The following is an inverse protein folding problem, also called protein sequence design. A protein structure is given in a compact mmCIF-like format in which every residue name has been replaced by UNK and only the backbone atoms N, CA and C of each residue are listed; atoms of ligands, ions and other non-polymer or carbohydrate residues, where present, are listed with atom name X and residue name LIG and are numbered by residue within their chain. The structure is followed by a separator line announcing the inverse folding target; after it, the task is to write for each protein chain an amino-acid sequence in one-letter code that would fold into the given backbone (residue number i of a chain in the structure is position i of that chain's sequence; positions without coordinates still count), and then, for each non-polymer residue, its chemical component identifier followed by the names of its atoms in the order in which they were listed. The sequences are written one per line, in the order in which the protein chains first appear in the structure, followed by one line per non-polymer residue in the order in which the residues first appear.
data_IF_722040253649
#
_entry.id   IF_722040253649
#
_cell.length_a   1.000
_cell.length_b   1.000
_cell.length_c   1.000
_cell.angle_alpha   90.00
_cell.angle_beta   90.00
_cell.angle_gamma   90.00
#
_symmetry.space_group_name_H-M   'P 1'
#
loop_
_entity.id
_entity.type
_entity.pdbx_description
1 polymer ?
#
# COMPACT_ATOMS: atom_id res chain seq x y z
N UNK A 1 4.67 4.85 -21.56
CA UNK A 1 5.39 4.75 -20.54
C UNK A 1 4.99 4.34 -19.38
N UNK A 2 5.04 3.03 -18.89
CA UNK A 2 4.68 2.55 -17.44
C UNK A 2 5.02 3.56 -16.03
N UNK A 3 4.18 4.21 -15.78
CA UNK A 3 4.37 5.16 -14.50
C UNK A 3 4.40 4.02 -13.20
N UNK A 4 4.40 2.98 -13.12
CA UNK A 4 3.91 2.04 -12.34
C UNK A 4 5.49 1.83 -11.12
N UNK A 5 6.74 1.76 -11.67
CA UNK A 5 7.53 2.44 -11.11
C UNK A 5 7.94 3.35 -10.56
N UNK A 6 7.64 4.27 -11.07
CA UNK A 6 7.83 5.54 -10.69
C UNK A 6 6.92 6.40 -9.54
N UNK A 7 5.77 5.64 -9.82
CA UNK A 7 4.72 6.15 -8.89
C UNK A 7 5.43 5.63 -7.22
N UNK A 8 5.68 4.18 -7.41
CA UNK A 8 6.43 3.30 -6.23
C UNK A 8 7.42 4.26 -5.49
N UNK A 9 8.43 4.39 -6.18
CA UNK A 9 9.44 5.19 -5.93
C UNK A 9 9.57 6.70 -5.73
N UNK A 10 8.33 7.31 -5.45
CA UNK A 10 8.01 8.43 -5.38
C UNK A 10 7.12 8.23 -3.73
N UNK A 11 6.15 6.84 -3.51
CA UNK A 11 5.54 6.70 -2.56
C UNK A 11 6.54 6.49 -1.08
N UNK A 12 7.86 5.56 -1.56
CA UNK A 12 9.25 5.41 -0.91
C UNK A 12 9.82 6.61 -0.55
N UNK A 13 9.60 7.69 -1.51
CA UNK A 13 10.75 8.52 -1.23
C UNK A 13 10.29 9.41 -0.21
N UNK A 14 8.08 9.50 -0.25
CA UNK A 14 7.42 10.18 0.68
C UNK A 14 8.00 10.14 1.90
N UNK A 15 7.68 8.52 2.22
CA UNK A 15 7.46 8.28 3.45
C UNK A 15 8.97 8.42 4.14
N UNK A 16 10.29 8.40 3.37
CA UNK A 16 11.73 8.11 3.61
C UNK A 16 11.54 10.17 4.49
N UNK A 17 11.10 10.53 3.74
CA UNK A 17 11.54 12.20 3.87
C UNK A 17 10.24 12.29 5.14
N UNK A 18 9.21 11.52 5.38
CA UNK A 18 8.36 12.07 6.32
C UNK A 18 9.03 11.44 8.10
N UNK A 19 10.27 10.38 7.60
CA UNK A 19 10.42 10.11 8.37
C UNK A 19 11.94 10.62 8.60
N UNK A 20 12.05 11.68 7.74
CA UNK A 20 13.49 12.20 7.77
C UNK A 20 14.62 11.22 8.08
N UNK A 21 14.60 10.34 6.81
CA UNK A 21 15.69 10.04 6.75
C UNK A 21 16.71 9.50 5.40
N UNK A 22 17.18 9.73 5.76
CA UNK A 22 18.38 9.57 4.45
C UNK A 22 18.12 8.26 3.19
N UNK A 23 18.60 8.49 2.40
CA UNK A 23 18.28 7.11 1.28
C UNK A 23 20.35 6.18 1.66
N UNK A 24 20.84 6.66 2.00
CA UNK A 24 21.87 5.77 2.79
C UNK A 24 21.15 4.80 4.17
N UNK A 25 20.29 5.21 4.73
CA UNK A 25 20.24 4.93 5.97
C UNK A 25 18.95 3.74 5.83
N UNK A 26 17.80 4.02 4.50
CA UNK A 26 17.47 3.19 4.22
C UNK A 26 17.99 2.17 3.41
N UNK A 27 18.96 2.15 2.37
CA UNK A 27 19.51 1.42 1.88
C UNK A 27 20.27 0.63 3.06
N UNK A 28 20.86 0.99 3.87
CA UNK A 28 21.95 0.10 4.97
C UNK A 28 20.80 -0.94 5.74
N UNK A 29 19.16 -0.25 6.31
CA UNK A 29 18.61 -1.12 6.95
C UNK A 29 17.99 -2.09 5.95
N UNK A 30 17.64 -2.01 4.84
CA UNK A 30 17.41 -2.92 3.76
C UNK A 30 18.34 -3.79 3.30
N UNK A 31 19.33 -3.40 3.46
CA UNK A 31 21.08 -4.36 2.88
C UNK A 31 21.07 -4.12 1.96
N UNK A 32 20.78 -3.48 1.30
CA UNK A 32 20.89 -2.95 -0.62
C UNK A 32 21.97 -1.81 -0.18
N UNK A 33 22.86 -1.71 -1.76
CA UNK A 33 23.38 -0.26 -1.92
C UNK A 33 22.69 0.58 -2.17
N UNK A 34 23.19 1.82 -1.72
CA UNK A 34 22.75 3.31 -1.56
C UNK A 34 22.46 3.66 -3.09
N UNK A 35 23.34 3.34 -4.24
CA UNK A 35 22.97 3.98 -5.40
C UNK A 35 21.67 3.37 -6.28
N UNK A 36 21.82 1.72 -5.58
CA UNK A 36 20.75 0.71 -6.08
C UNK A 36 19.22 1.52 -5.22
N UNK A 37 19.38 1.70 -4.30
CA UNK A 37 18.26 2.30 -3.70
C UNK A 37 17.83 3.79 -4.29
N UNK A 38 18.91 4.24 -5.04
CA UNK A 38 18.32 5.86 -5.23
C UNK A 38 17.38 5.36 -6.62
N UNK A 39 18.06 4.58 -7.69
CA UNK A 39 17.79 4.10 -8.96
C UNK A 39 16.05 3.68 -8.57
N UNK A 40 15.83 2.97 -7.32
CA UNK A 40 14.24 2.66 -6.83
C UNK A 40 13.07 3.58 -6.65
N UNK A 41 13.97 4.81 -6.18
CA UNK A 41 12.89 5.70 -5.97
C UNK A 41 12.61 6.77 -7.16
N UNK A 42 13.68 6.96 -8.50
CA UNK A 42 13.70 7.84 -9.58
C UNK A 42 12.60 7.09 -10.36
N UNK A 43 12.80 5.63 -9.83
CA UNK A 43 11.76 4.38 -11.23
C UNK A 43 12.66 4.11 -12.02
N UNK A 44 13.99 4.19 -12.01
CA UNK A 44 14.85 3.76 -13.12
C UNK A 44 15.89 2.01 -12.80
N UNK A 45 15.37 1.58 -11.92
CA UNK A 45 14.98 0.05 -11.60
C UNK A 45 14.30 0.02 -10.80
N UNK A 46 14.25 -1.56 -11.39
CA UNK A 46 13.05 -2.38 -10.71
C UNK A 46 13.18 -3.56 -9.02
N UNK A 47 12.48 -3.29 -8.02
CA UNK A 47 13.32 -4.09 -6.98
C UNK A 47 12.72 -5.33 -7.07
N UNK A 48 13.33 -6.17 -6.95
CA UNK A 48 12.97 -7.83 -6.50
C UNK A 48 11.65 -7.80 -5.62
N UNK A 49 10.52 -8.41 -5.70
CA UNK A 49 9.52 -8.28 -4.97
C UNK A 49 10.05 -8.50 -3.02
N UNK A 50 11.22 -9.72 -3.13
CA UNK A 50 12.15 -9.34 -1.62
C UNK A 50 12.45 -7.96 -0.98
N UNK A 51 13.87 -7.60 -2.16
CA UNK A 51 13.88 -6.13 -1.79
C UNK A 51 12.71 -5.47 -1.78
N UNK A 52 11.72 -5.49 -2.46
CA UNK A 52 10.53 -4.16 -1.93
C UNK A 52 10.15 -4.60 -0.74
N UNK A 53 9.45 -5.45 -0.61
CA UNK A 53 9.19 -5.93 1.04
C UNK A 53 10.33 -5.22 2.32
N UNK A 54 11.33 -5.29 1.85
CA UNK A 54 13.34 -5.38 3.08
C UNK A 54 12.89 -4.22 2.63
N UNK A 55 12.83 -2.73 1.58
CA UNK A 55 12.48 -1.52 1.57
C UNK A 55 11.39 -1.23 2.58
N UNK A 56 10.26 -1.68 2.29
CA UNK A 56 8.77 -1.47 3.09
C UNK A 56 9.16 -1.44 4.41
N UNK A 57 9.89 -2.84 5.06
CA UNK A 57 9.82 -2.53 6.36
C UNK A 57 10.99 -1.50 6.88
N UNK A 58 12.05 -1.14 6.33
CA UNK A 58 13.06 -0.10 6.63
C UNK A 58 12.44 1.02 6.43
N UNK A 59 11.12 1.12 5.94
CA UNK A 59 10.45 2.37 5.68
C UNK A 59 9.14 2.60 6.94
N UNK A 60 8.87 1.20 7.50
CA UNK A 60 8.08 1.16 8.67
C UNK A 60 6.57 1.24 8.17
N UNK A 61 6.76 0.42 6.55
CA UNK A 61 5.68 0.94 5.71
C UNK A 61 4.90 -0.34 5.75
N UNK A 62 3.44 -0.65 5.67
CA UNK A 62 2.75 -1.69 4.97
C UNK A 62 2.97 -1.65 3.75
N UNK A 63 4.15 -2.49 3.00
CA UNK A 63 4.07 -2.65 1.59
C UNK A 63 2.59 -2.39 0.15
N UNK A 64 1.64 -2.62 1.15
CA UNK A 64 0.59 -2.34 0.39
C UNK A 64 0.07 -0.66 0.13
N UNK A 65 0.71 -0.15 1.11
CA UNK A 65 0.79 1.25 1.17
C UNK A 65 1.60 1.70 -0.26
N UNK A 66 2.62 1.48 -0.14
CA UNK A 66 3.73 1.63 -1.51
C UNK A 66 3.64 1.42 -2.69
N UNK A 67 2.31 0.67 -3.20
CA UNK A 67 1.97 0.13 -4.43
C UNK A 67 0.85 1.44 -5.09
N UNK A 68 1.09 1.66 -6.11
CA UNK A 68 -0.09 2.29 -6.84
C UNK A 68 -1.48 1.97 -6.52
N UNK A 69 -2.53 2.98 -5.78
CA UNK A 69 -4.46 2.97 -5.60
C UNK A 69 -4.82 1.92 -6.93
N UNK A 70 -4.00 2.41 -8.42
CA UNK A 70 -5.21 1.67 -9.39
C UNK A 70 -4.24 0.57 -9.62
N UNK A 71 -3.45 0.22 -9.08
CA UNK A 71 -3.04 -1.88 -8.94
C UNK A 71 -4.42 -2.63 -9.19
N UNK A 72 -4.36 -3.41 -9.83
CA UNK A 72 -5.49 -4.48 -10.63
C UNK A 72 -6.28 -4.88 -9.14
N UNK A 73 -7.32 -5.37 -8.92
CA UNK A 73 -7.41 -5.95 -7.63
C UNK A 73 -7.79 -5.41 -6.32
N UNK A 74 -7.27 -4.08 -6.08
CA UNK A 74 -6.98 -3.23 -4.59
C UNK A 74 -8.66 -3.69 -4.13
N UNK A 75 -9.38 -2.77 -4.89
CA UNK A 75 -11.28 -3.46 -4.46
C UNK A 75 -11.40 -4.17 -4.06
N UNK A 76 -11.02 -5.41 -4.59
CA UNK A 76 -11.57 -6.57 -4.87
C UNK A 76 -11.12 -7.29 -3.59
N UNK A 77 -9.39 -6.70 -2.98
CA UNK A 77 -8.95 -7.26 -1.40
C UNK A 77 -9.83 -6.46 -0.55
N UNK A 78 -10.64 -5.60 -0.24
CA UNK A 78 -11.00 -4.79 0.47
C UNK A 78 -12.58 -5.48 0.41
N UNK A 79 -13.33 -6.05 -0.64
CA UNK A 79 -14.24 -6.72 -0.53
C UNK A 79 -14.36 -7.95 -0.39
N UNK A 80 -13.31 -8.65 -0.29
CA UNK A 80 -12.87 -10.04 0.31
C UNK A 80 -12.63 -9.54 1.63
N UNK A 81 -11.88 -9.04 2.43
CA UNK A 81 -11.58 -8.73 3.51
C UNK A 81 -13.34 -8.47 4.37
N UNK A 82 -13.59 -7.88 3.88
CA UNK A 82 -14.87 -7.27 4.20
C UNK A 82 -16.16 -8.74 4.00
N UNK A 83 -15.77 -9.27 2.98
CA UNK A 83 -16.43 -10.75 2.63
C UNK A 83 -16.51 -11.69 4.27
N UNK A 84 -15.03 -11.67 4.69
CA UNK A 84 -14.78 -12.62 5.42
C UNK A 84 -15.16 -12.35 6.68
N UNK A 85 -14.86 -10.78 7.09
CA UNK A 85 -15.48 -10.31 8.46
C UNK A 85 -16.78 -10.77 8.59
N UNK A 86 -17.39 -10.94 7.45
CA UNK A 86 -19.02 -10.84 7.79
C UNK A 86 -19.38 -12.52 7.57
N UNK A 87 -18.44 -13.47 6.99
CA UNK A 87 -18.84 -15.01 6.82
C UNK A 87 -19.28 -16.02 8.00
N UNK A 88 -18.83 -15.22 9.55
CA UNK A 88 -19.42 -16.08 10.56
C UNK A 88 -20.50 -15.87 10.99
N UNK A 89 -21.32 -14.44 10.47
CA UNK A 89 -22.45 -13.78 10.55
C UNK A 89 -23.66 -14.86 10.26
N UNK A 90 -24.81 -14.76 10.75
CA UNK A 90 -26.05 -15.84 10.61
C UNK A 90 -26.59 -14.64 8.95
N UNK A 91 -27.62 -14.80 7.59
CA UNK A 91 -27.79 -14.36 6.89
C UNK A 91 -28.67 -12.94 7.41
N UNK A 92 -29.59 -13.20 8.61
CA UNK A 92 -29.92 -11.88 9.15
C UNK A 92 -29.20 -10.71 9.53
N UNK A 93 -28.42 -11.21 10.16
CA UNK A 93 -27.37 -10.21 10.77
C UNK A 93 -26.38 -9.76 9.47
N UNK A 94 -26.11 -10.82 8.65
CA UNK A 94 -25.24 -9.88 7.73
C UNK A 94 -25.82 -8.77 6.88
N UNK A 95 -27.31 -9.03 6.61
CA UNK A 95 -28.08 -8.20 6.06
C UNK A 95 -28.33 -6.40 7.12
N UNK A 96 -28.58 -7.02 8.19
CA UNK A 96 -28.44 -5.43 8.95
C UNK A 96 -27.19 -5.04 8.88
N UNK A 97 -26.04 -5.72 9.15
CA UNK A 97 -24.47 -4.69 9.19
C UNK A 97 -24.27 -4.25 7.55
N UNK A 98 -24.76 -4.95 6.36
CA UNK A 98 -24.59 -4.24 5.12
C UNK A 98 -25.21 -3.24 5.29
N UNK A 99 -26.82 -3.29 5.77
CA UNK A 99 -27.62 -1.89 5.68
C UNK A 99 -27.18 -0.96 6.46
N UNK A 100 -26.43 -0.98 7.33
CA UNK A 100 -26.16 0.02 8.40
C UNK A 100 -23.99 0.50 7.63
N UNK A 101 -24.00 -0.25 7.07
CA UNK A 101 -22.86 0.51 6.13
C UNK A 101 -23.23 0.79 4.70
N UNK A 102 -24.46 0.48 4.12
CA UNK A 102 -24.66 1.55 3.24
C UNK A 102 -25.01 3.17 3.69
N UNK A 103 -25.57 3.18 4.76
CA UNK A 103 -26.90 4.13 5.27
C UNK A 103 -25.47 5.44 5.53
N UNK A 104 -24.56 4.66 5.83
CA UNK A 104 -23.23 5.25 6.63
C UNK A 104 -22.26 6.00 4.97
N UNK A 105 -22.32 4.82 4.48
CA UNK A 105 -21.62 5.56 3.04
C UNK A 105 -22.17 6.43 2.33
N UNK A 106 -23.97 6.66 2.22
CA UNK A 106 -24.53 7.31 1.66
C UNK A 106 -24.53 8.70 2.03
N UNK A 107 -24.37 8.73 3.62
CA UNK A 107 -23.99 10.00 4.28
C UNK A 107 -22.48 10.52 3.90
N UNK A 108 -21.99 9.83 3.65
CA UNK A 108 -20.14 10.42 3.25
C UNK A 108 -20.74 10.75 1.96
N UNK A 109 -21.03 10.35 1.48
CA UNK A 109 -21.12 10.49 -0.34
C UNK A 109 -22.28 11.65 -0.26
N UNK A 110 -23.05 12.33 0.64
CA UNK A 110 -24.05 13.08 0.28
C UNK A 110 -23.84 14.47 0.42
N UNK A 111 -22.22 14.68 1.27
CA UNK A 111 -21.54 15.44 1.41
C UNK A 111 -20.54 16.04 0.58
#
# INVERSE_FOLDING_TARGET
MDNFYSEIGNRMKAVRTALRMTQAQVAETAGIDTSFYGQIERGANTPSLKTFVDIACALKADPADLLPRRAPGRERLYETAVGELLSGLPPKRKALVLGLVKDIVARYKSE
#
